data_IF_336442333882
#
_entry.id   IF_336442333882
#
_cell.length_a   1.000
_cell.length_b   1.000
_cell.length_c   1.000
_cell.angle_alpha   90.00
_cell.angle_beta   90.00
_cell.angle_gamma   90.00
#
_symmetry.space_group_name_H-M   'P 1'
#
loop_
_entity.id
_entity.type
_entity.pdbx_description
1 polymer ?
#
# COMPACT_ATOMS: atom_id res chain seq x y z
N UNK A 1 -13.33 3.98 12.51
CA UNK A 1 -12.80 3.44 11.01
C UNK A 1 -13.22 4.23 9.78
N UNK A 2 -12.42 4.05 8.98
CA UNK A 2 -12.52 5.13 7.59
C UNK A 2 -12.93 4.79 6.82
N UNK A 3 -13.75 4.41 6.03
CA UNK A 3 -14.26 3.78 4.61
C UNK A 3 -13.55 4.55 3.13
N UNK A 4 -12.95 3.48 2.29
CA UNK A 4 -12.11 3.60 0.95
C UNK A 4 -13.76 3.36 0.14
N UNK A 5 -13.80 4.37 -1.14
CA UNK A 5 -14.35 3.92 -2.30
C UNK A 5 -13.93 2.87 -3.31
N UNK A 6 -14.12 2.33 -4.01
CA UNK A 6 -13.73 1.55 -4.98
C UNK A 6 -13.05 3.02 -6.07
N UNK A 7 -13.85 4.08 -6.00
CA UNK A 7 -13.28 4.85 -6.83
C UNK A 7 -12.53 5.61 -6.10
N UNK A 8 -12.26 5.98 -5.18
CA UNK A 8 -11.18 6.53 -4.65
C UNK A 8 -9.80 5.72 -4.74
N UNK A 9 -9.70 4.45 -4.73
CA UNK A 9 -9.16 3.70 -4.80
C UNK A 9 -8.68 3.66 -6.44
N UNK A 10 -9.52 3.47 -7.22
CA UNK A 10 -8.90 3.61 -8.84
C UNK A 10 -8.22 4.38 -8.99
N UNK A 11 -8.63 5.48 -8.42
CA UNK A 11 -8.34 7.21 -9.15
C UNK A 11 -6.91 7.15 -9.45
N UNK A 12 -5.72 6.90 -8.58
CA UNK A 12 -4.34 6.63 -8.56
C UNK A 12 -4.24 5.29 -9.28
N UNK A 13 -4.43 4.35 -9.41
CA UNK A 13 -4.32 2.89 -10.05
C UNK A 13 -5.02 2.85 -11.23
N UNK A 14 -5.68 3.23 -11.83
CA UNK A 14 -6.96 3.12 -12.66
C UNK A 14 -7.48 1.49 -12.76
N UNK A 15 -7.54 0.81 -11.87
CA UNK A 15 -7.76 -0.66 -11.12
C UNK A 15 -8.09 -0.14 -9.76
N UNK A 16 -9.05 -0.66 -9.19
CA UNK A 16 -9.50 -1.00 -7.56
C UNK A 16 -9.25 -1.86 -7.24
N UNK A 17 -8.46 -3.44 -8.06
CA UNK A 17 -8.03 -4.34 -7.83
C UNK A 17 -6.61 -3.87 -7.59
N UNK A 18 -6.34 -3.31 -8.90
CA UNK A 18 -4.84 -3.14 -8.39
C UNK A 18 -4.07 -2.47 -7.02
N UNK A 19 -5.04 -1.23 -7.27
CA UNK A 19 -5.27 -0.26 -5.58
C UNK A 19 -5.10 -1.00 -4.54
N UNK A 20 -5.30 -2.36 -4.40
CA UNK A 20 -5.51 -2.93 -3.53
C UNK A 20 -4.04 -3.80 -2.86
N UNK A 21 -3.99 -4.61 -4.36
CA UNK A 21 -2.70 -5.07 -4.19
C UNK A 21 -1.26 -4.61 -4.00
N UNK A 22 -1.25 -3.14 -4.19
CA UNK A 22 -0.47 -2.00 -3.98
C UNK A 22 -0.33 -1.58 -2.39
N UNK A 23 -1.69 -1.10 -1.81
CA UNK A 23 -1.21 -1.00 -0.75
C UNK A 23 -1.13 -2.50 0.40
N UNK A 24 -1.79 -3.52 -0.15
CA UNK A 24 -1.02 -4.54 0.61
C UNK A 24 0.39 -4.84 0.79
N UNK A 25 0.62 -4.52 -0.54
CA UNK A 25 2.22 -4.34 -0.48
C UNK A 25 3.24 -3.73 0.66
N UNK A 26 2.77 -2.45 0.33
CA UNK A 26 2.94 -1.47 0.96
C UNK A 26 3.18 -1.24 2.46
N UNK A 27 1.85 -2.30 3.07
CA UNK A 27 1.41 -2.77 4.33
C UNK A 27 2.68 -3.40 4.83
N UNK A 28 2.62 -4.71 4.30
CA UNK A 28 3.88 -5.46 4.09
C UNK A 28 5.24 -5.20 4.44
N UNK A 29 5.75 -4.40 3.62
CA UNK A 29 7.00 -3.15 3.44
C UNK A 29 7.20 -2.79 5.50
N UNK A 30 5.96 -1.91 5.17
CA UNK A 30 6.11 -0.81 6.47
C UNK A 30 6.31 -2.27 7.55
N UNK A 31 5.49 -3.70 8.03
CA UNK A 31 5.10 -4.26 8.46
C UNK A 31 7.20 -4.86 8.35
N UNK A 32 7.62 -5.20 7.65
CA UNK A 32 9.11 -5.97 7.82
C UNK A 32 10.00 -4.87 8.38
N UNK A 33 9.92 -3.44 8.46
CA UNK A 33 10.83 -2.46 8.45
C UNK A 33 10.83 -2.46 10.44
N UNK A 34 11.83 -2.24 11.10
CA UNK A 34 12.71 -2.36 12.25
C UNK A 34 11.79 -1.63 13.34
N UNK A 35 11.30 -2.24 14.98
CA UNK A 35 10.18 -1.22 15.27
C UNK A 35 10.87 0.19 15.84
N UNK A 36 12.01 0.08 15.61
CA UNK A 36 12.67 1.68 16.12
C UNK A 36 12.68 2.74 14.95
N UNK A 37 12.20 2.04 13.53
CA UNK A 37 12.06 3.06 12.36
C UNK A 37 10.67 3.01 11.83
N UNK A 38 9.73 2.06 12.45
CA UNK A 38 7.87 1.90 12.76
C UNK A 38 7.73 3.58 13.46
N UNK A 39 6.50 3.84 12.57
CA UNK A 39 5.87 4.93 13.32
C UNK A 39 5.13 4.61 14.09
N UNK A 40 5.77 4.18 15.69
CA UNK A 40 4.74 3.44 16.65
C UNK A 40 4.29 4.06 17.15
N UNK A 41 3.60 5.87 17.21
CA UNK A 41 3.15 6.37 17.87
C UNK A 41 1.65 6.71 16.69
N UNK A 42 1.80 5.91 15.81
CA UNK A 42 0.30 6.52 14.94
C UNK A 42 -0.79 5.53 15.42
N UNK A 43 -1.61 5.72 16.12
CA UNK A 43 -3.08 5.55 16.72
C UNK A 43 -4.04 4.33 15.50
N UNK A 44 -3.14 4.65 14.25
CA UNK A 44 -3.92 4.07 12.70
C UNK A 44 -3.26 2.86 12.61
N UNK A 45 -4.14 1.70 12.69
CA UNK A 45 -3.21 0.54 11.62
C UNK A 45 -3.06 0.76 10.37
N UNK A 46 -1.83 0.05 10.17
CA UNK A 46 -0.75 0.17 9.25
C UNK A 46 -1.50 0.01 7.75
N UNK A 47 -2.79 -0.91 7.17
CA UNK A 47 -3.66 -1.36 6.64
C UNK A 47 -4.64 0.06 6.04
N UNK A 48 -4.81 0.72 7.18
CA UNK A 48 -5.48 2.19 7.03
C UNK A 48 -4.97 3.23 6.34
N UNK A 49 -3.53 3.24 7.16
CA UNK A 49 -2.66 4.00 6.39
C UNK A 49 -2.06 4.33 5.62
N UNK A 50 -1.75 2.92 4.68
CA UNK A 50 -1.46 2.63 3.32
C UNK A 50 -2.43 3.51 2.73
N UNK A 51 -3.90 2.20 2.48
CA UNK A 51 -4.76 3.73 1.61
C UNK A 51 -5.19 4.54 1.76
N UNK A 52 -4.83 5.39 3.09
CA UNK A 52 -4.75 6.66 3.07
C UNK A 52 -3.70 7.39 1.85
N UNK A 53 -2.46 6.73 2.13
CA UNK A 53 -1.33 6.99 1.12
C UNK A 53 -1.91 6.77 -0.59
N UNK A 54 -1.78 5.52 -0.63
CA UNK A 54 -2.88 5.43 -2.08
C UNK A 54 -3.70 6.36 -2.57
N UNK A 55 -4.85 6.65 -1.75
CA UNK A 55 -6.06 7.40 -2.26
C UNK A 55 -5.28 9.29 -2.29
N UNK A 56 -4.03 9.57 -1.04
CA UNK A 56 -3.91 10.67 -1.72
C UNK A 56 -2.30 10.80 -2.50
N UNK A 57 -2.05 9.79 -3.25
CA UNK A 57 -1.04 9.82 -4.52
C UNK A 57 0.33 9.88 -3.74
N UNK A 58 0.42 9.16 -2.35
CA UNK A 58 1.59 9.80 -2.08
C UNK A 58 2.40 8.08 -2.56
N UNK A 59 1.85 7.21 -3.01
CA UNK A 59 2.76 5.84 -2.99
C UNK A 59 2.74 5.66 -4.52
N UNK A 60 4.25 6.11 -5.07
CA UNK A 60 4.81 5.83 -6.64
C UNK A 60 4.69 4.33 -6.47
N UNK A 61 4.94 3.90 -7.49
CA UNK A 61 5.21 2.45 -7.78
C UNK A 61 5.25 2.14 -9.21
N UNK A 62 5.75 0.85 -9.32
CA UNK A 62 5.81 0.10 -10.92
C UNK A 62 5.51 -1.06 -10.87
N UNK A 63 4.81 -1.83 -12.24
CA UNK A 63 4.32 -2.66 -12.24
C UNK A 63 5.68 -3.27 -12.98
N UNK A 64 6.96 -4.51 -11.67
CA UNK A 64 7.51 -5.88 -12.37
C UNK A 64 7.74 -7.16 -12.32
N UNK A 65 7.58 -7.39 -13.60
CA UNK A 65 7.29 -8.58 -13.50
C UNK A 65 8.23 -9.95 -12.83
N UNK A 66 7.68 -10.61 -12.26
CA UNK A 66 8.34 -12.05 -11.82
C UNK A 66 9.49 -12.21 -12.53
N UNK A 67 10.69 -12.34 -12.09
CA UNK A 67 11.75 -13.04 -12.72
C UNK A 67 11.55 -14.36 -11.79
N UNK A 68 11.74 -14.73 -13.75
CA UNK A 68 12.02 -16.32 -13.69
C UNK A 68 13.70 -16.76 -13.09
N UNK A 69 13.19 -17.54 -12.23
CA UNK A 69 14.87 -18.12 -11.23
C UNK A 69 15.05 -19.11 -12.88
N UNK A 70 16.14 -18.78 -13.55
CA UNK A 70 16.59 -19.66 -14.52
C UNK A 70 17.83 -20.30 -13.03
N UNK A 71 17.24 -21.87 -13.88
CA UNK A 71 17.29 -22.74 -12.85
C UNK A 71 18.99 -23.28 -13.59
#
# INVERSE_FOLDING_TARGET
>A
MRVFTPKEVAATTQSKYLGVLVASKYTRELNALPRDLKPLASEKKLTTRSLEALTSGQIEFRLVGKRRRVE
#
